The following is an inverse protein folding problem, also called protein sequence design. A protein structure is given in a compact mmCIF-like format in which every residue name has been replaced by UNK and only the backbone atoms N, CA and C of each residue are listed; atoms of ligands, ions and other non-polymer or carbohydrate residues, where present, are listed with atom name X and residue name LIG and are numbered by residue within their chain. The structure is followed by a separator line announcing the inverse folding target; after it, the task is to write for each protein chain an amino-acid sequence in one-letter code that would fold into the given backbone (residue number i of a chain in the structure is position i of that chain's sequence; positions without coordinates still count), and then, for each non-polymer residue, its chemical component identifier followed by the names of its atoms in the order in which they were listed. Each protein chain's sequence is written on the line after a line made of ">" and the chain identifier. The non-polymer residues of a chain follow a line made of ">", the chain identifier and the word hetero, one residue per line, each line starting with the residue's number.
data_IF_802404874795
#
_entry.id   IF_802404874795
#
_cell.length_a   1.000
_cell.length_b   1.000
_cell.length_c   1.000
_cell.angle_alpha   90.00
_cell.angle_beta   90.00
_cell.angle_gamma   90.00
#
_symmetry.space_group_name_H-M   'P 1'
#
loop_
_entity.id
_entity.type
_entity.pdbx_description
1 polymer ?
#
# COMPACT_ATOMS: atom_id res chain seq x y z
N UNK A 1 23.34 3.18 23.55
CA UNK A 1 23.22 4.13 24.33
C UNK A 1 22.60 5.61 24.17
N UNK A 2 21.40 6.19 23.49
CA UNK A 2 19.90 5.19 23.12
C UNK A 2 19.07 6.53 22.43
N UNK A 3 18.76 5.76 21.34
CA UNK A 3 17.92 6.14 20.23
C UNK A 3 17.08 7.25 20.78
N UNK A 4 16.90 8.33 20.39
CA UNK A 4 15.36 9.32 20.78
C UNK A 4 14.22 8.71 19.47
N UNK A 5 13.77 7.91 20.50
CA UNK A 5 12.23 7.70 20.29
C UNK A 5 11.71 9.27 19.91
N UNK A 6 11.32 9.64 18.76
CA UNK A 6 10.41 11.13 18.77
C UNK A 6 9.29 10.72 19.15
N UNK A 7 8.87 11.66 19.94
CA UNK A 7 7.23 11.30 20.58
C UNK A 7 6.43 11.88 19.34
N UNK A 8 5.85 11.37 18.71
CA UNK A 8 4.71 11.47 17.85
C UNK A 8 3.71 11.22 18.57
N UNK A 9 3.50 13.07 18.97
CA UNK A 9 2.20 13.73 19.32
C UNK A 9 1.06 13.61 18.54
N UNK A 10 0.47 12.40 18.37
CA UNK A 10 -1.07 12.10 17.95
C UNK A 10 -2.03 12.68 18.08
N UNK A 11 -2.16 14.21 17.88
CA UNK A 11 -3.00 15.13 18.83
C UNK A 11 -4.12 14.87 17.51
N UNK A 12 -5.06 13.97 17.52
CA UNK A 12 -6.32 13.62 16.98
C UNK A 12 -7.13 14.51 17.70
N UNK A 13 -7.96 14.99 16.84
CA UNK A 13 -9.61 16.04 17.41
C UNK A 13 -10.31 14.83 17.89
N UNK A 14 -10.24 14.80 19.78
CA UNK A 14 -11.50 14.25 20.39
C UNK A 14 -12.55 14.27 20.20
N UNK A 15 -13.15 13.33 18.36
CA UNK A 15 -14.44 13.45 18.58
C UNK A 15 -14.31 11.95 17.40
N UNK A 16 -14.00 11.05 18.57
CA UNK A 16 -14.35 9.45 17.86
C UNK A 16 -15.74 9.38 17.90
N UNK A 17 -16.46 9.72 16.78
CA UNK A 17 -18.06 9.41 16.66
C UNK A 17 -18.17 8.16 16.91
N UNK A 18 -17.85 7.32 17.80
CA UNK A 18 -18.12 5.58 17.70
C UNK A 18 -19.46 5.71 17.33
N UNK A 19 -19.75 4.06 16.45
CA UNK A 19 -20.86 4.38 15.75
C UNK A 19 -22.00 3.70 16.80
N UNK A 20 -22.09 3.67 18.22
CA UNK A 20 -23.01 3.78 18.87
C UNK A 20 -23.58 5.33 19.33
N UNK A 21 -22.98 5.92 18.86
CA UNK A 21 -23.63 7.13 19.00
C UNK A 21 -24.14 7.10 18.36
N UNK A 22 -23.64 7.39 16.62
CA UNK A 22 -23.82 7.64 15.41
C UNK A 22 -25.33 6.59 15.05
N UNK A 23 -25.74 5.44 15.26
CA UNK A 23 -26.73 4.87 15.42
C UNK A 23 -27.66 4.31 16.34
N UNK A 24 -27.35 4.59 17.31
CA UNK A 24 -28.13 5.24 18.95
C UNK A 24 -28.40 3.54 19.20
N UNK A 25 -27.34 3.11 19.37
CA UNK A 25 -27.10 1.45 19.60
C UNK A 25 -26.41 1.79 21.19
N UNK A 26 -27.23 1.27 22.19
CA UNK A 26 -26.47 1.40 23.73
C UNK A 26 -25.13 0.54 23.95
N UNK A 27 -25.03 -0.55 23.50
CA UNK A 27 -23.48 -0.83 23.90
C UNK A 27 -22.69 -1.50 22.55
N UNK A 28 -21.38 -1.75 22.48
CA UNK A 28 -21.16 -3.09 21.41
C UNK A 28 -21.71 -4.17 21.50
N UNK A 29 -21.55 -4.24 20.11
CA UNK A 29 -22.33 -5.67 19.42
C UNK A 29 -21.58 -5.71 17.95
N UNK A 30 -21.01 -7.35 18.61
CA UNK A 30 -20.96 -7.66 17.08
C UNK A 30 -21.96 -8.64 16.29
N UNK A 31 -23.13 -8.84 17.34
CA UNK A 31 -24.04 -9.32 16.10
C UNK A 31 -25.11 -8.34 15.41
N UNK A 32 -24.61 -8.89 13.85
CA UNK A 32 -25.61 -8.39 12.82
C UNK A 32 -27.06 -7.95 13.10
N UNK A 33 -27.67 -9.01 13.18
CA UNK A 33 -28.74 -9.18 13.62
C UNK A 33 -29.79 -8.20 14.61
N UNK A 34 -28.90 -7.58 15.18
CA UNK A 34 -29.12 -6.43 16.76
C UNK A 34 -28.97 -5.90 15.52
N UNK A 35 -27.33 -5.18 15.28
CA UNK A 35 -27.24 -3.95 14.78
C UNK A 35 -27.86 -3.29 13.81
N UNK A 36 -28.23 -4.41 12.88
CA UNK A 36 -28.47 -4.10 11.17
C UNK A 36 -29.92 -3.26 11.18
N UNK A 37 -31.01 -3.68 12.66
CA UNK A 37 -32.53 -3.17 12.91
C UNK A 37 -32.24 -1.62 13.37
N UNK A 38 -30.91 -1.01 13.98
CA UNK A 38 -30.78 0.22 14.66
C UNK A 38 -30.61 0.89 13.27
N UNK A 39 -29.50 0.17 12.63
CA UNK A 39 -29.03 1.29 11.09
C UNK A 39 -30.45 1.33 10.25
N UNK A 40 -31.17 0.38 10.40
CA UNK A 40 -32.56 0.56 9.32
C UNK A 40 -33.49 1.82 9.79
N UNK A 41 -33.45 1.97 11.63
CA UNK A 41 -34.45 3.05 12.20
C UNK A 41 -33.68 4.36 11.64
N UNK A 42 -32.32 3.94 11.83
CA UNK A 42 -31.88 5.70 11.35
C UNK A 42 -32.12 6.17 10.02
N UNK A 43 -31.91 5.58 9.55
CA UNK A 43 -31.87 5.69 7.76
C UNK A 43 -33.43 5.56 7.36
N UNK A 44 -34.51 5.19 8.14
CA UNK A 44 -35.72 5.18 7.87
C UNK A 44 -36.14 3.88 7.11
N UNK A 45 -35.16 3.21 6.53
CA UNK A 45 -35.10 2.26 5.88
C UNK A 45 -36.58 0.78 5.62
N UNK A 46 -37.94 1.33 5.90
CA UNK A 46 -39.08 0.21 5.99
C UNK A 46 -39.30 -0.38 4.74
N UNK A 47 -40.15 -1.73 4.91
CA UNK A 47 -40.55 -2.38 4.02
C UNK A 47 -42.20 -2.17 4.40
N UNK A 48 -42.96 -2.62 2.96
CA UNK A 48 -44.45 -2.71 3.19
C UNK A 48 -44.94 -3.97 4.30
N UNK A 49 -45.83 -3.00 4.76
CA UNK A 49 -46.07 -3.66 6.03
C UNK A 49 -45.13 -3.50 7.84
N UNK A 50 -44.06 -2.34 7.12
CA UNK A 50 -43.71 -1.55 8.32
C UNK A 50 -42.44 -2.33 9.06
N UNK A 51 -42.02 -3.38 8.60
CA UNK A 51 -40.91 -4.09 8.69
C UNK A 51 -39.32 -3.13 8.81
N UNK A 52 -38.43 -3.71 9.04
CA UNK A 52 -37.09 -2.98 8.79
C UNK A 52 -36.79 -3.48 7.53
N UNK A 53 -36.49 -2.73 6.34
CA UNK A 53 -35.12 -3.29 5.10
C UNK A 53 -33.89 -3.44 5.86
N UNK A 54 -33.83 -4.81 5.94
CA UNK A 54 -32.31 -5.13 6.79
C UNK A 54 -31.49 -5.21 5.19
N UNK A 55 -31.51 -5.79 4.07
CA UNK A 55 -30.52 -5.46 2.99
C UNK A 55 -30.15 -3.82 2.19
N UNK A 56 -31.46 -3.00 2.51
CA UNK A 56 -31.06 -1.57 2.14
C UNK A 56 -30.12 -0.91 3.40
N UNK A 57 -30.26 -1.14 4.74
CA UNK A 57 -29.96 -0.88 5.65
C UNK A 57 -28.10 -1.44 5.96
N UNK A 58 -27.85 -2.62 5.12
CA UNK A 58 -26.62 -3.18 4.95
C UNK A 58 -25.84 -2.02 4.08
N UNK A 59 -26.59 -2.29 2.66
CA UNK A 59 -26.24 -1.53 1.61
C UNK A 59 -25.76 -0.21 2.33
N UNK A 60 -26.21 0.65 2.65
CA UNK A 60 -25.99 1.80 3.51
C UNK A 60 -24.38 1.78 4.41
N UNK A 61 -24.51 0.98 5.22
CA UNK A 61 -23.50 0.82 6.16
C UNK A 61 -22.32 0.61 5.37
N UNK A 62 -22.68 -0.31 4.27
CA UNK A 62 -21.11 -1.01 3.83
C UNK A 62 -20.81 0.47 2.92
N UNK A 63 -21.71 1.42 2.67
CA UNK A 63 -21.74 2.58 1.79
C UNK A 63 -20.60 3.30 2.77
N UNK A 64 -21.67 3.67 4.33
CA UNK A 64 -20.58 4.86 4.93
C UNK A 64 -19.25 4.12 5.28
N UNK A 65 -18.96 3.17 5.28
CA UNK A 65 -17.66 2.81 5.88
C UNK A 65 -16.45 2.64 4.41
N UNK A 66 -17.06 2.27 3.90
CA UNK A 66 -16.57 2.66 2.52
C UNK A 66 -16.12 4.37 2.12
N UNK A 67 -16.68 5.09 2.44
CA UNK A 67 -16.55 6.51 2.67
C UNK A 67 -15.65 6.87 3.72
N UNK A 68 -15.04 6.08 4.76
CA UNK A 68 -14.76 6.49 6.26
C UNK A 68 -15.58 7.31 7.26
N UNK A 69 -17.08 7.17 6.96
CA UNK A 69 -17.68 7.82 7.61
C UNK A 69 -17.83 7.01 9.14
N UNK A 70 -17.48 6.10 9.58
CA UNK A 70 -17.21 5.79 10.57
C UNK A 70 -15.94 5.67 11.36
N UNK A 71 -14.78 6.40 10.79
CA UNK A 71 -13.75 6.08 11.48
C UNK A 71 -12.74 5.59 10.43
N UNK A 72 -11.51 5.70 10.60
CA UNK A 72 -10.28 5.38 10.24
C UNK A 72 -10.23 3.66 10.66
N UNK A 73 -10.35 2.82 9.76
CA UNK A 73 -10.70 1.30 10.01
C UNK A 73 -8.93 0.29 9.16
N UNK A 74 -8.39 -0.56 9.60
CA UNK A 74 -8.01 -1.09 8.72
C UNK A 74 -8.50 -2.47 8.72
N UNK A 75 -8.90 -3.57 7.58
CA UNK A 75 -8.82 -5.11 7.52
C UNK A 75 -7.74 -5.43 7.70
N UNK A 76 -6.49 -5.10 7.27
CA UNK A 76 -5.20 -5.72 7.91
C UNK A 76 -5.13 -6.47 9.07
N UNK A 77 -4.46 -7.63 9.28
CA UNK A 77 -4.37 -8.21 10.58
C UNK A 77 -3.13 -7.34 11.21
N UNK A 78 -3.12 -6.54 11.88
CA UNK A 78 -1.86 -5.94 13.15
C UNK A 78 -1.48 -6.91 13.80
N UNK A 79 -1.87 -8.07 13.72
CA UNK A 79 -1.12 -8.79 14.66
C UNK A 79 0.86 -8.95 14.11
N UNK A 80 1.29 -8.86 15.71
CA UNK A 80 2.96 -9.10 15.30
C UNK A 80 3.72 -9.86 14.28
N UNK A 81 2.80 -10.99 14.55
CA UNK A 81 3.48 -12.51 13.65
C UNK A 81 2.95 -12.09 11.98
N UNK A 82 2.35 -11.85 11.80
CA UNK A 82 0.84 -11.12 10.21
C UNK A 82 2.14 -9.81 9.44
N UNK A 83 2.66 -9.33 10.65
CA UNK A 83 3.36 -7.89 10.62
C UNK A 83 4.50 -8.35 9.74
N UNK A 84 5.59 -9.39 10.43
CA UNK A 84 6.64 -9.96 10.26
C UNK A 84 6.24 -10.69 9.10
N UNK A 85 5.50 -11.74 8.81
CA UNK A 85 5.20 -12.07 7.20
C UNK A 85 5.32 -11.43 6.28
N UNK A 86 4.15 -10.36 6.31
CA UNK A 86 4.44 -9.40 5.42
C UNK A 86 5.77 -8.86 5.00
N UNK A 87 6.11 -8.14 5.57
CA UNK A 87 7.50 -7.68 5.86
C UNK A 87 8.74 -9.06 4.66
N UNK A 88 8.56 -10.16 5.68
CA UNK A 88 9.74 -11.08 5.12
C UNK A 88 9.39 -11.54 3.40
N UNK A 89 8.06 -11.61 3.64
CA UNK A 89 7.02 -11.65 1.86
C UNK A 89 7.79 -10.85 0.78
N UNK A 90 7.93 -9.77 1.12
CA UNK A 90 8.31 -8.69 -0.08
C UNK A 90 9.67 -8.61 -0.04
N UNK A 91 10.39 -9.43 0.70
CA UNK A 91 12.23 -9.73 0.50
C UNK A 91 12.22 -10.99 -0.45
N UNK A 92 11.39 -12.13 -0.65
CA UNK A 92 11.37 -12.99 -1.46
C UNK A 92 10.29 -12.97 -2.74
N UNK A 93 9.85 -12.06 -2.75
CA UNK A 93 8.79 -12.13 -4.21
C UNK A 93 10.34 -11.60 -5.59
N UNK A 94 10.10 -12.82 -6.72
CA UNK A 94 11.16 -12.55 -7.29
C UNK A 94 11.01 -11.26 -8.51
N UNK A 95 12.17 -10.55 -8.47
CA UNK A 95 12.17 -9.20 -9.49
C UNK A 95 11.39 -9.71 -10.56
N UNK A 96 10.40 -8.71 -11.07
CA UNK A 96 9.76 -9.13 -11.90
C UNK A 96 10.27 -9.27 -13.21
N UNK A 97 10.05 -10.38 -13.80
CA UNK A 97 10.78 -10.47 -15.56
C UNK A 97 11.08 -9.19 -16.18
N UNK A 98 10.31 -8.64 -16.22
CA UNK A 98 10.50 -7.19 -16.84
C UNK A 98 11.60 -6.27 -16.28
N UNK A 99 11.66 -6.37 -14.99
CA UNK A 99 13.16 -5.29 -14.24
C UNK A 99 14.51 -6.16 -14.61
N UNK A 100 13.71 -7.74 -14.61
CA UNK A 100 15.66 -8.70 -14.99
C UNK A 100 15.93 -8.31 -16.34
N UNK A 101 15.11 -8.61 -17.30
CA UNK A 101 15.50 -8.25 -18.62
C UNK A 101 16.09 -6.76 -18.60
N UNK A 102 15.45 -5.75 -17.71
CA UNK A 102 16.38 -4.49 -18.29
C UNK A 102 17.43 -4.07 -17.80
N UNK A 103 17.56 -5.00 -16.54
CA UNK A 103 18.71 -5.28 -16.11
C UNK A 103 19.86 -6.19 -16.84
N UNK A 104 19.59 -6.82 -17.61
CA UNK A 104 20.73 -7.41 -18.31
C UNK A 104 21.21 -6.97 -19.32
N UNK A 105 20.14 -5.80 -19.99
CA UNK A 105 20.14 -5.29 -21.37
C UNK A 105 21.07 -3.86 -20.48
N UNK A 106 21.25 -3.73 -18.94
CA UNK A 106 21.77 -2.90 -19.44
C UNK A 106 23.67 -3.04 -18.61
N UNK A 107 23.56 -3.93 -18.78
CA UNK A 107 24.55 -4.67 -18.38
C UNK A 107 25.57 -4.98 -19.44
N UNK A 108 24.61 -5.41 -20.55
CA UNK A 108 25.19 -5.88 -22.03
C UNK A 108 25.38 -4.51 -22.49
N UNK A 109 25.12 -3.53 -22.53
CA UNK A 109 25.47 -1.96 -22.92
C UNK A 109 26.40 -1.67 -22.09
N UNK A 110 26.99 -1.62 -20.96
CA UNK A 110 27.91 -1.68 -20.00
C UNK A 110 29.26 -2.08 -20.37
N UNK A 111 29.05 -3.45 -20.89
CA UNK A 111 30.05 -4.38 -21.30
C UNK A 111 30.27 -4.31 -22.82
N UNK A 112 29.49 -3.72 -23.26
CA UNK A 112 29.74 -3.29 -25.25
C UNK A 112 30.67 -1.80 -24.69
N UNK A 113 30.84 -1.08 -23.90
CA UNK A 113 31.10 -0.09 -23.71
C UNK A 113 32.76 0.05 -23.28
N UNK A 114 33.14 -0.94 -22.34
CA UNK A 114 34.50 -1.35 -21.82
C UNK A 114 35.28 -2.07 -23.10
N UNK A 115 34.38 -2.73 -23.47
CA UNK A 115 35.30 -3.08 -24.96
C UNK A 115 35.53 -2.16 -25.93
N UNK A 116 35.06 -1.20 -26.20
CA UNK A 116 35.47 -0.19 -27.35
C UNK A 116 36.42 0.63 -26.28
N UNK A 117 36.24 1.17 -25.23
CA UNK A 117 37.07 1.41 -24.66
C UNK A 117 38.86 0.80 -24.99
N UNK A 118 38.58 -0.42 -24.13
CA UNK A 118 39.84 -1.42 -24.55
C UNK A 118 40.08 -1.02 -26.17
N UNK A 119 39.67 -1.24 -26.98
CA UNK A 119 40.01 -1.65 -28.58
C UNK A 119 40.38 0.40 -28.45
N UNK A 120 39.78 1.48 -28.01
CA UNK A 120 40.37 2.54 -28.56
C UNK A 120 41.95 2.66 -27.72
N UNK A 121 42.30 2.10 -26.85
CA UNK A 121 43.67 1.96 -26.07
C UNK A 121 44.38 1.07 -26.57
N UNK A 122 43.86 0.13 -27.52
CA UNK A 122 45.00 -0.85 -27.94
C UNK A 122 45.10 -0.59 -29.49
N UNK A 123 44.53 0.60 -30.13
CA UNK A 123 45.02 1.50 -31.80
C UNK A 123 46.10 2.17 -31.26
N UNK A 124 47.47 1.26 -31.44
CA UNK A 124 48.91 2.26 -31.52
C UNK A 124 48.52 3.73 -32.16
N UNK A 125 49.10 4.61 -31.54
CA UNK A 125 49.36 6.08 -31.65
C UNK A 125 49.79 6.05 -32.81
N UNK A 126 49.11 7.11 -34.01
CA UNK A 126 49.31 7.62 -35.04
C UNK A 126 51.65 7.88 -34.61
N UNK A 127 52.03 6.84 -35.49
CA UNK A 127 53.41 7.70 -34.92
C UNK A 127 53.74 8.55 -36.53
N UNK A 128 54.50 9.35 -36.46
CA UNK A 128 54.56 10.50 -37.36
C UNK A 128 56.16 9.81 -38.19
N UNK A 129 55.31 9.18 -39.31
CA UNK A 129 56.81 7.85 -40.15
C UNK A 129 58.06 9.85 -40.09
N UNK A 130 58.78 9.73 -39.89
CA UNK A 130 60.15 10.15 -40.05
C UNK A 130 60.82 9.50 -41.55
N UNK A 131 61.52 10.22 -42.54
CA UNK A 131 61.67 9.96 -43.59
C UNK A 131 61.39 10.09 -44.92
N UNK A 132 61.55 11.24 -45.63
CA UNK A 132 62.01 11.06 -47.29
C UNK A 132 62.92 12.30 -46.88
N UNK A 133 64.14 11.67 -46.68
CA UNK A 133 65.16 13.02 -46.82
C UNK A 133 65.79 12.42 -48.44
N UNK A 134 65.52 13.76 -49.40
CA UNK A 134 66.00 13.86 -50.34
C UNK A 134 66.41 15.74 -50.63
#
# INVERSE_FOLDING_TARGET
>A
MAAHFTNINFNFPMMATSYLKLYNVKEPTDDIRIFLPQVAKYIGALKKGGEYNLTLAAQFLIKQYRLGKLGRFTLDDIRPESLEKFLTKEIEDPVSRRQQKKANKIEERRLKRMQQLGKAEEHEPWQPNAETKL
#
